data_IF_207290412082
#
_entry.id   IF_207290412082
#
_cell.length_a   1.000
_cell.length_b   1.000
_cell.length_c   1.000
_cell.angle_alpha   90.00
_cell.angle_beta   90.00
_cell.angle_gamma   90.00
#
_symmetry.space_group_name_H-M   'P 1'
#
loop_
_entity.id
_entity.type
_entity.pdbx_description
1 polymer ?
#
# COMPACT_ATOMS: atom_id res chain seq x y z
N UNK A 1 4.67 20.12 -9.12
CA UNK A 1 4.76 18.32 -8.56
C UNK A 1 3.98 17.58 -9.18
N UNK A 2 3.91 16.48 -9.51
CA UNK A 2 2.77 15.95 -10.82
C UNK A 2 1.85 15.25 -10.19
N UNK A 3 1.96 15.15 -8.57
CA UNK A 3 0.51 14.92 -7.82
C UNK A 3 -0.56 16.45 -7.55
N UNK A 4 0.41 17.73 -7.19
CA UNK A 4 -0.41 18.41 -7.16
C UNK A 4 -1.43 19.31 -9.10
N UNK A 5 -0.13 18.61 -9.65
CA UNK A 5 -1.12 19.30 -11.23
C UNK A 5 -2.06 18.29 -11.40
N UNK A 6 -1.84 16.93 -10.83
CA UNK A 6 -2.74 15.86 -11.32
C UNK A 6 -4.23 16.47 -10.08
N UNK A 7 -4.18 16.22 -9.13
CA UNK A 7 -5.25 16.46 -7.97
C UNK A 7 -6.14 17.33 -7.87
N UNK A 8 -5.92 18.22 -8.94
CA UNK A 8 -6.74 19.66 -9.34
C UNK A 8 -7.64 19.29 -10.18
N UNK A 9 -7.76 17.95 -10.89
CA UNK A 9 -8.60 17.28 -12.01
C UNK A 9 -9.61 16.84 -11.50
N UNK A 10 -11.12 17.51 -12.24
CA UNK A 10 -12.66 16.94 -11.69
C UNK A 10 -12.50 15.72 -11.82
N UNK A 11 -11.78 14.41 -12.59
CA UNK A 11 -12.02 13.45 -12.55
C UNK A 11 -11.64 12.85 -11.53
N UNK A 12 -10.31 13.32 -10.93
CA UNK A 12 -9.84 12.42 -9.96
C UNK A 12 -10.84 12.25 -8.61
N UNK A 13 -11.32 11.46 -8.33
CA UNK A 13 -11.87 10.80 -7.14
C UNK A 13 -11.55 10.14 -5.99
N UNK A 14 -10.61 9.48 -6.17
CA UNK A 14 -9.66 8.39 -5.29
C UNK A 14 -7.76 9.01 -5.33
N UNK A 15 -7.49 9.02 -4.10
CA UNK A 15 -6.18 8.64 -3.80
C UNK A 15 -5.54 7.70 -3.40
N UNK A 16 -4.97 6.78 -3.70
CA UNK A 16 -4.25 5.74 -2.91
C UNK A 16 -2.98 5.67 -2.50
N UNK A 17 -2.69 5.85 -1.55
CA UNK A 17 -1.39 6.60 -1.11
C UNK A 17 -0.10 4.94 -0.58
N UNK A 18 0.72 4.99 -0.94
CA UNK A 18 1.38 4.02 -0.29
C UNK A 18 3.22 4.03 -0.45
N UNK A 19 3.49 3.17 0.34
CA UNK A 19 5.44 2.99 0.44
C UNK A 19 5.67 1.57 0.38
N UNK A 20 6.81 1.69 -0.46
CA UNK A 20 7.10 0.41 -1.12
C UNK A 20 8.72 0.32 -0.84
N UNK A 21 9.58 1.10 0.37
CA UNK A 21 10.98 0.98 0.77
C UNK A 21 10.80 -0.39 1.33
N UNK A 22 12.01 -0.91 1.59
CA UNK A 22 11.68 -2.53 1.91
C UNK A 22 11.42 -2.48 3.40
N UNK A 23 11.61 -4.28 4.02
CA UNK A 23 10.42 -3.89 5.44
C UNK A 23 9.55 -3.60 5.96
N UNK A 24 8.82 -3.53 4.60
CA UNK A 24 7.41 -3.28 5.04
C UNK A 24 6.51 -3.17 3.99
N UNK A 25 5.18 -3.60 4.65
CA UNK A 25 3.84 -3.44 3.44
C UNK A 25 3.82 -4.40 2.87
N UNK A 26 3.90 -4.12 1.21
CA UNK A 26 4.50 -5.24 0.12
C UNK A 26 5.36 -5.70 0.27
N UNK A 27 6.78 -5.22 0.44
CA UNK A 27 8.01 -6.03 0.55
C UNK A 27 8.60 -5.68 1.86
N UNK A 28 8.01 -6.76 3.15
CA UNK A 28 8.08 -7.04 4.70
C UNK A 28 9.22 -8.21 4.26
N UNK A 29 9.66 -8.52 2.98
CA UNK A 29 10.71 -9.48 3.03
C UNK A 29 11.67 -8.57 1.87
N UNK A 30 13.07 -8.37 3.15
CA UNK A 30 14.19 -8.08 1.85
C UNK A 30 14.20 -8.96 0.53
N UNK A 31 14.24 -10.30 0.76
CA UNK A 31 14.84 -10.78 -0.31
C UNK A 31 14.17 -11.08 -1.73
N UNK A 32 12.34 -10.56 -1.19
CA UNK A 32 11.13 -10.11 -2.10
C UNK A 32 11.50 -8.75 -3.00
N UNK A 33 12.08 -7.53 -2.36
CA UNK A 33 12.33 -6.49 -3.02
C UNK A 33 13.55 -6.90 -3.56
N UNK A 34 14.67 -7.45 -3.62
CA UNK A 34 15.52 -8.06 -4.37
C UNK A 34 15.00 -8.45 -5.92
N UNK A 35 14.60 -9.86 -4.98
CA UNK A 35 14.42 -10.61 -6.60
C UNK A 35 13.37 -9.74 -7.25
N UNK A 36 12.29 -8.70 -6.92
CA UNK A 36 11.72 -7.87 -7.97
C UNK A 36 12.66 -7.24 -8.71
N UNK A 37 13.51 -6.16 -7.88
CA UNK A 37 13.85 -4.83 -8.39
C UNK A 37 15.12 -5.52 -9.20
N UNK A 38 16.07 -6.30 -8.72
CA UNK A 38 17.41 -7.04 -9.89
C UNK A 38 16.96 -8.03 -10.62
N UNK A 39 15.40 -8.38 -10.78
CA UNK A 39 15.30 -9.09 -11.87
C UNK A 39 14.34 -8.14 -12.95
N UNK A 40 13.52 -6.89 -12.70
CA UNK A 40 13.23 -5.76 -13.33
C UNK A 40 14.03 -5.16 -13.59
N UNK A 41 15.16 -4.99 -12.97
CA UNK A 41 16.26 -3.58 -13.64
C UNK A 41 17.26 -3.93 -13.61
N UNK A 42 17.57 -5.45 -13.81
CA UNK A 42 19.42 -6.40 -13.76
C UNK A 42 19.89 -5.61 -12.87
N UNK A 43 19.83 -5.09 -11.75
CA UNK A 43 20.85 -4.77 -11.00
C UNK A 43 21.73 -5.65 -10.33
N UNK A 44 22.80 -5.33 -9.97
CA UNK A 44 23.88 -6.28 -9.55
C UNK A 44 23.82 -6.78 -7.73
N UNK A 45 23.91 -7.02 -6.92
CA UNK A 45 23.76 -7.40 -5.61
C UNK A 45 25.03 -6.01 -4.88
N UNK A 46 25.75 -5.09 -5.60
CA UNK A 46 25.87 -4.20 -4.88
C UNK A 46 25.38 -3.04 -5.09
N UNK A 47 24.50 -3.20 -6.24
CA UNK A 47 23.82 -2.14 -7.18
C UNK A 47 22.47 -2.14 -5.83
N UNK A 48 21.73 -3.56 -5.85
CA UNK A 48 20.97 -3.34 -5.25
C UNK A 48 21.12 -2.97 -3.56
N UNK A 49 22.01 -3.20 -3.27
CA UNK A 49 22.61 -3.35 -1.69
C UNK A 49 22.41 -1.38 -1.19
N UNK A 50 22.95 -0.60 -2.18
CA UNK A 50 22.96 1.21 -2.30
C UNK A 50 21.43 1.29 -2.47
N UNK A 51 21.13 0.78 -3.40
CA UNK A 51 19.36 1.07 -3.67
C UNK A 51 18.64 0.87 -2.15
N UNK A 52 18.92 -0.43 -1.75
CA UNK A 52 18.13 -0.66 -0.08
C UNK A 52 18.78 0.23 1.22
N UNK A 53 19.58 0.86 1.14
CA UNK A 53 19.88 2.18 1.97
C UNK A 53 19.48 3.20 1.59
N UNK A 54 19.12 3.51 0.47
CA UNK A 54 18.88 4.91 -0.33
C UNK A 54 17.43 5.05 -0.17
N UNK A 55 16.18 3.70 -0.23
CA UNK A 55 15.44 4.21 -0.44
C UNK A 55 14.41 3.88 1.85
N UNK A 56 15.57 2.73 2.12
CA UNK A 56 15.04 3.24 3.84
C UNK A 56 15.51 4.38 4.37
N UNK A 57 16.30 5.34 3.69
CA UNK A 57 16.23 6.86 4.43
C UNK A 57 15.54 7.40 3.73
N UNK A 58 14.99 7.20 2.52
CA UNK A 58 14.11 8.19 1.96
C UNK A 58 12.54 8.25 2.74
N UNK A 59 12.31 6.36 2.95
CA UNK A 59 10.97 6.34 3.68
C UNK A 59 10.97 6.67 4.90
N UNK A 60 12.22 6.86 5.77
CA UNK A 60 12.24 7.62 6.69
C UNK A 60 12.02 9.45 7.11
N UNK A 61 13.09 9.76 6.33
CA UNK A 61 13.29 11.38 6.07
C UNK A 61 11.70 11.76 5.64
N UNK A 62 11.10 11.12 4.30
CA UNK A 62 9.93 11.72 3.43
C UNK A 62 8.83 11.06 3.88
N UNK A 63 8.88 10.03 4.47
CA UNK A 63 7.02 9.16 3.99
C UNK A 63 6.41 9.50 4.91
N UNK A 64 6.47 9.75 6.33
CA UNK A 64 5.43 10.37 7.03
C UNK A 64 4.94 12.10 6.57
N UNK A 65 6.18 12.85 6.34
CA UNK A 65 5.63 14.20 5.84
C UNK A 65 4.83 14.11 4.53
N UNK A 66 5.18 13.52 3.71
CA UNK A 66 4.34 13.40 2.43
C UNK A 66 3.21 13.01 2.46
N UNK A 67 2.80 11.94 3.23
CA UNK A 67 1.64 11.26 3.22
C UNK A 67 0.80 11.82 4.28
N UNK A 68 0.91 12.63 4.99
CA UNK A 68 0.66 14.21 6.08
C UNK A 68 -0.15 15.04 5.03
N UNK A 69 1.11 15.63 3.98
CA UNK A 69 1.29 16.89 3.30
C UNK A 69 -0.18 16.12 1.95
N UNK A 70 -0.52 15.00 1.76
CA UNK A 70 -1.14 14.84 0.59
C UNK A 70 -2.61 13.97 1.18
N UNK A 71 -2.99 13.43 2.11
CA UNK A 71 -3.75 12.89 3.37
C UNK A 71 -4.52 14.62 3.26
N UNK A 72 -4.18 15.62 3.66
CA UNK A 72 -4.61 17.14 3.61
C UNK A 72 -5.06 17.36 2.93
N UNK A 73 -4.37 17.46 1.83
CA UNK A 73 -4.71 18.09 0.27
C UNK A 73 -5.51 16.89 -0.23
N UNK A 74 -5.91 15.94 -0.07
CA UNK A 74 -7.06 14.91 -0.14
C UNK A 74 -8.66 15.33 0.04
N UNK A 75 -8.77 15.64 1.49
CA UNK A 75 -9.05 15.90 2.75
C UNK A 75 -9.81 16.92 2.47
N UNK A 76 -8.76 18.01 2.12
CA UNK A 76 -9.63 19.26 2.13
C UNK A 76 -10.64 19.80 0.52
N UNK A 77 -10.30 18.74 -0.33
CA UNK A 77 -10.98 18.78 -1.44
C UNK A 77 -12.32 17.75 -1.45
N UNK A 78 -12.68 17.07 -0.41
CA UNK A 78 -13.37 15.88 -0.10
C UNK A 78 -12.93 14.45 -1.24
N UNK A 79 -12.01 14.49 -1.71
CA UNK A 79 -11.04 13.38 -2.13
C UNK A 79 -11.67 12.36 -1.04
N UNK A 80 -11.99 11.17 -1.84
CA UNK A 80 -11.56 9.94 -0.92
C UNK A 80 -10.10 9.21 -0.80
N UNK A 81 -9.79 8.43 0.27
CA UNK A 81 -8.21 8.26 0.78
C UNK A 81 -7.99 7.25 0.80
N UNK A 82 -7.51 6.04 -0.02
CA UNK A 82 -6.82 4.32 0.05
C UNK A 82 -5.29 4.57 0.91
N UNK A 83 -5.20 3.69 1.71
CA UNK A 83 -4.05 2.95 2.39
C UNK A 83 -3.96 1.56 0.87
N UNK A 84 -2.56 1.36 1.07
CA UNK A 84 -1.93 0.58 0.06
C UNK A 84 -1.13 -0.57 0.69
N UNK A 85 -1.35 -1.69 0.55
CA UNK A 85 -0.57 -2.91 0.65
C UNK A 85 -0.44 -2.96 2.43
N UNK A 86 -0.99 -2.62 3.42
CA UNK A 86 -1.26 -2.67 4.94
C UNK A 86 -0.77 -4.24 5.53
N UNK A 87 0.31 -4.10 6.05
CA UNK A 87 0.41 -5.81 6.54
C UNK A 87 0.00 -6.10 8.11
N UNK A 88 -0.04 -4.98 8.53
CA UNK A 88 -0.34 -5.43 10.20
C UNK A 88 -0.80 -4.17 10.84
N UNK A 89 -1.15 -4.30 11.86
CA UNK A 89 -2.41 -3.51 12.50
C UNK A 89 -1.76 -2.45 12.90
N UNK A 90 -0.28 -2.22 13.27
CA UNK A 90 -0.03 -0.59 12.92
C UNK A 90 -0.10 0.26 11.60
N UNK A 91 0.18 -0.50 10.92
CA UNK A 91 -0.44 0.06 9.35
C UNK A 91 -2.00 0.75 9.16
N UNK A 92 -2.71 -0.28 9.37
CA UNK A 92 -3.83 -0.06 9.47
C UNK A 92 -4.60 1.08 10.76
N UNK A 93 -4.22 1.32 11.88
CA UNK A 93 -4.07 2.05 12.85
C UNK A 93 -3.48 3.73 12.49
N UNK A 94 -2.27 3.52 11.36
CA UNK A 94 -2.37 4.64 11.19
C UNK A 94 -2.80 5.34 10.39
N UNK A 95 -3.61 4.50 9.24
CA UNK A 95 -4.34 4.81 8.02
C UNK A 95 -5.66 5.40 8.55
N UNK A 96 -6.23 4.48 9.28
CA UNK A 96 -7.46 5.27 10.15
C UNK A 96 -7.22 6.68 10.58
N UNK A 97 -6.15 7.01 11.39
CA UNK A 97 -5.89 7.89 11.59
C UNK A 97 -6.04 9.00 10.58
N UNK A 98 -5.45 8.48 9.57
CA UNK A 98 -5.62 9.46 8.63
C UNK A 98 -6.95 9.73 7.85
N UNK A 99 -8.01 9.16 8.60
CA UNK A 99 -9.49 9.35 7.83
C UNK A 99 -9.42 8.19 6.65
N UNK A 100 -8.18 7.66 6.06
CA UNK A 100 -8.59 6.46 5.25
C UNK A 100 -9.63 5.79 5.17
N UNK A 101 -10.84 5.61 4.47
CA UNK A 101 -11.65 4.48 4.25
C UNK A 101 -12.01 3.52 3.83
N UNK A 102 -10.74 3.09 2.89
CA UNK A 102 -10.70 2.22 1.93
C UNK A 102 -9.03 1.40 2.14
N UNK A 103 -8.82 0.37 2.27
CA UNK A 103 -7.56 -0.47 2.28
C UNK A 103 -7.90 -1.18 1.20
N UNK A 104 -6.72 -0.62 0.13
CA UNK A 104 -6.11 -1.14 -1.19
C UNK A 104 -5.15 -2.55 -0.66
N UNK A 105 -5.71 -4.05 -1.59
CA UNK A 105 -4.97 -5.03 -1.23
C UNK A 105 -4.12 -5.49 -0.04
N UNK A 106 -4.65 -5.13 0.95
CA UNK A 106 -4.13 -5.46 1.94
C UNK A 106 -3.51 -6.96 2.44
N UNK A 107 -1.79 -6.64 2.24
CA UNK A 107 -1.34 -7.91 2.29
C UNK A 107 -1.01 -9.42 3.62
N UNK A 108 -1.68 -9.23 4.07
CA UNK A 108 -2.10 -10.03 5.75
C UNK A 108 -3.69 -9.72 6.06
N UNK A 109 -3.97 -11.26 6.90
CA UNK A 109 -5.58 -11.52 7.24
C UNK A 109 -5.26 -10.81 8.40
N UNK A 110 -4.41 -10.44 9.39
CA UNK A 110 -4.59 -9.48 9.92
C UNK A 110 -4.74 -8.01 9.75
N UNK A 111 -4.18 -7.36 8.59
CA UNK A 111 -4.78 -6.02 8.53
C UNK A 111 -6.17 -6.27 8.06
N UNK A 112 -6.49 -7.27 6.87
CA UNK A 112 -8.01 -6.82 6.59
C UNK A 112 -8.52 -7.29 7.84
N UNK A 113 -8.19 -8.20 8.64
CA UNK A 113 -9.05 -7.80 9.54
C UNK A 113 -9.17 -6.23 10.75
N UNK A 114 -8.30 -6.40 10.94
CA UNK A 114 -7.57 -4.65 11.49
C UNK A 114 -8.93 -3.42 10.55
N UNK A 115 -8.46 -3.47 9.45
CA UNK A 115 -9.43 -2.57 8.44
C UNK A 115 -10.64 -2.98 8.34
N UNK A 116 -11.54 -3.67 8.92
CA UNK A 116 -12.85 -3.93 9.05
C UNK A 116 -13.44 -3.78 10.46
N UNK A 117 -12.49 -4.02 11.86
CA UNK A 117 -12.35 -3.51 12.90
C UNK A 117 -13.16 -2.08 12.98
N UNK A 118 -11.93 -1.45 12.18
CA UNK A 118 -12.10 0.21 11.90
C UNK A 118 -12.56 0.88 11.11
N UNK A 119 -13.64 0.03 10.26
CA UNK A 119 -14.51 0.48 9.36
C UNK A 119 -13.95 1.03 8.08
N UNK A 120 -13.22 0.28 7.70
CA UNK A 120 -12.37 0.68 6.70
C UNK A 120 -12.58 -0.20 5.42
N UNK A 121 -13.25 0.09 4.20
CA UNK A 121 -13.71 -1.10 3.50
C UNK A 121 -12.34 -1.57 2.63
N UNK A 122 -12.26 -2.87 2.58
CA UNK A 122 -11.24 -3.50 1.95
C UNK A 122 -11.39 -3.86 0.12
N UNK A 123 -10.52 -3.53 -0.43
CA UNK A 123 -10.71 -4.15 -2.01
C UNK A 123 -9.39 -4.58 -2.59
N UNK A 124 -9.87 -5.46 -2.99
CA UNK A 124 -8.91 -6.52 -3.71
C UNK A 124 -9.20 -6.78 -5.83
N UNK A 125 -8.32 -7.15 -6.32
CA UNK A 125 -8.36 -6.65 -7.71
C UNK A 125 -8.85 -8.53 -7.95
N UNK A 126 -10.01 -8.41 -8.66
CA UNK A 126 -10.65 -9.38 -8.89
C UNK A 126 -9.80 -10.39 -10.01
N UNK A 127 -8.61 -10.10 -10.89
CA UNK A 127 -7.91 -10.65 -11.63
C UNK A 127 -6.80 -11.86 -10.53
N UNK A 128 -6.83 -12.09 -9.66
CA UNK A 128 -5.94 -12.35 -8.53
C UNK A 128 -6.60 -13.68 -8.07
N UNK A 129 -8.16 -13.47 -8.22
CA UNK A 129 -8.87 -14.88 -8.07
C UNK A 129 -8.58 -15.49 -9.38
N UNK A 130 -9.10 -15.58 -10.24
CA UNK A 130 -8.57 -16.17 -11.64
C UNK A 130 -7.28 -16.47 -11.84
N UNK A 131 -6.03 -15.95 -11.46
CA UNK A 131 -4.95 -16.75 -11.64
C UNK A 131 -4.79 -17.05 -10.11
N UNK A 132 -5.57 -18.27 -9.27
CA UNK A 132 -5.58 -18.58 -8.67
C UNK A 132 -4.42 -18.73 -7.30
N UNK A 133 -4.30 -17.54 -7.13
CA UNK A 133 -3.36 -16.92 -5.79
C UNK A 133 -2.35 -15.80 -6.11
N UNK A 134 -1.76 -15.34 -5.23
CA UNK A 134 -0.96 -13.81 -4.74
C UNK A 134 0.36 -13.96 -5.66
N UNK A 135 0.99 -13.36 -6.23
CA UNK A 135 2.38 -13.28 -6.55
C UNK A 135 3.57 -13.12 -5.97
N UNK A 136 2.72 -12.84 -4.47
CA UNK A 136 4.42 -11.85 -3.52
C UNK A 136 4.28 -13.03 -2.17
N UNK A 137 3.20 -13.94 -2.06
CA UNK A 137 3.03 -14.72 -0.59
C UNK A 137 2.26 -13.73 0.43
N UNK A 138 1.76 -12.98 -0.19
CA UNK A 138 0.54 -11.64 0.04
C UNK A 138 -0.62 -12.78 0.48
N UNK A 139 -1.65 -12.38 0.99
CA UNK A 139 -3.18 -13.24 1.16
C UNK A 139 -3.74 -12.80 -0.06
N UNK A 140 -4.23 -14.04 -0.22
CA UNK A 140 -5.26 -14.23 -1.89
C UNK A 140 -6.60 -13.53 -1.33
N UNK A 141 -6.82 -12.58 -2.61
CA UNK A 141 -8.12 -12.26 -2.62
C UNK A 141 -9.28 -13.02 -2.13
N UNK A 142 -9.64 -14.69 -2.86
CA UNK A 142 -9.97 -15.44 -2.24
C UNK A 142 -9.65 -16.01 -1.44
N UNK A 143 -9.27 -15.26 -0.26
CA UNK A 143 -9.46 -16.13 0.94
C UNK A 143 -9.79 -14.80 2.05
N UNK A 144 -9.76 -13.85 1.44
CA UNK A 144 -10.39 -12.55 2.40
C UNK A 144 -11.73 -12.66 1.86
N UNK A 145 -12.39 -13.13 0.82
CA UNK A 145 -13.66 -13.24 0.49
C UNK A 145 -14.01 -14.73 0.92
N UNK A 146 -13.42 -15.75 1.29
CA UNK A 146 -14.20 -16.79 2.22
C UNK A 146 -14.31 -16.27 3.78
N UNK A 147 -13.21 -15.51 4.12
CA UNK A 147 -13.32 -15.09 5.95
C UNK A 147 -14.57 -13.88 5.59
N UNK A 148 -15.39 -13.26 4.58
CA UNK A 148 -16.21 -12.27 4.87
C UNK A 148 -15.60 -10.49 4.95
N UNK A 149 -14.28 -10.69 4.41
CA UNK A 149 -13.52 -9.65 4.54
C UNK A 149 -13.64 -8.34 3.16
N UNK A 150 -13.76 -9.17 2.17
CA UNK A 150 -13.59 -8.30 1.34
C UNK A 150 -15.31 -7.50 0.77
N UNK A 151 -14.95 -6.21 0.57
CA UNK A 151 -16.21 -5.12 0.30
C UNK A 151 -16.29 -4.96 -1.35
N UNK A 152 -15.08 -4.78 -1.66
CA UNK A 152 -14.95 -4.26 -3.32
C UNK A 152 -14.14 -5.19 -4.07
#
# INVERSE_FOLDING_TARGET
>A
NVFRDLVGQPLVQLVSVMDHAPGQRQFALESRYREYYMGKYHMSHEEMDRFIVEQVANSTEYANRYRRAIVELCLARGLSIASHDDATMAHVEESAGFGMNIAEFPTTLEAAQGCRQLGMSVLMGAPNIVRGGSHSGNVAAASLARHGLLDI
#
